data_IF_925190702863
#
_entry.id   IF_925190702863
#
_cell.length_a   1.000
_cell.length_b   1.000
_cell.length_c   1.000
_cell.angle_alpha   90.00
_cell.angle_beta   90.00
_cell.angle_gamma   90.00
#
_symmetry.space_group_name_H-M   'P 1'
#
loop_
_entity.id
_entity.type
_entity.pdbx_description
1 polymer ?
#
# COMPACT_ATOMS: atom_id res chain seq x y z
N UNK A 1 22.20 -5.92 -26.15
CA UNK A 1 20.90 -5.20 -25.95
C UNK A 1 20.44 -6.77 -27.76
N UNK A 2 18.91 -6.98 -27.53
CA UNK A 2 18.53 -7.56 -28.71
C UNK A 2 17.02 -6.96 -28.43
N UNK A 3 16.56 -6.16 -29.96
CA UNK A 3 16.00 -6.01 -30.69
C UNK A 3 15.24 -6.48 -31.53
N UNK A 4 13.50 -7.30 -30.99
CA UNK A 4 12.99 -8.37 -31.62
C UNK A 4 11.73 -7.55 -32.71
N UNK A 5 11.63 -7.70 -33.69
CA UNK A 5 10.41 -7.63 -34.71
C UNK A 5 9.13 -7.15 -34.25
N UNK A 6 8.98 -7.94 -33.06
CA UNK A 6 7.83 -8.86 -32.09
C UNK A 6 7.66 -7.37 -31.17
N UNK A 7 8.25 -6.49 -30.77
CA UNK A 7 8.33 -5.45 -29.68
C UNK A 7 8.34 -5.88 -28.30
N UNK A 8 9.52 -6.70 -28.34
CA UNK A 8 10.23 -7.37 -27.18
C UNK A 8 11.39 -6.76 -26.95
N UNK A 9 11.77 -6.00 -26.05
CA UNK A 9 13.04 -4.84 -26.02
C UNK A 9 13.29 -5.94 -24.56
N UNK A 10 14.53 -6.85 -24.74
CA UNK A 10 14.87 -7.29 -23.47
C UNK A 10 16.55 -7.05 -22.94
N UNK A 11 17.14 -6.58 -22.18
CA UNK A 11 18.31 -6.41 -21.55
C UNK A 11 18.93 -7.47 -20.65
N UNK A 12 19.68 -8.27 -20.59
CA UNK A 12 20.19 -9.11 -19.52
C UNK A 12 21.68 -9.41 -19.60
N UNK A 13 21.71 -9.25 -18.25
CA UNK A 13 23.38 -9.51 -18.23
C UNK A 13 23.17 -11.06 -17.40
N UNK A 14 23.82 -12.28 -18.14
CA UNK A 14 24.10 -13.84 -17.59
C UNK A 14 25.04 -13.36 -16.13
N UNK A 15 24.83 -14.56 -15.45
CA UNK A 15 25.14 -14.84 -14.20
C UNK A 15 26.58 -15.42 -13.43
N UNK A 16 27.62 -14.92 -14.65
CA UNK A 16 28.93 -15.25 -14.21
C UNK A 16 29.66 -13.61 -13.80
N UNK A 17 28.71 -12.33 -13.67
CA UNK A 17 29.45 -11.48 -13.66
C UNK A 17 29.23 -11.03 -12.18
N UNK A 18 30.50 -10.49 -11.49
CA UNK A 18 30.27 -9.96 -10.00
C UNK A 18 30.05 -8.34 -10.40
N UNK A 19 29.20 -8.20 -9.61
CA UNK A 19 28.52 -6.66 -9.69
C UNK A 19 27.96 -6.31 -11.12
N UNK A 20 26.55 -6.79 -11.36
CA UNK A 20 26.06 -6.82 -12.62
C UNK A 20 25.38 -5.51 -12.00
N UNK A 21 25.30 -4.85 -13.08
CA UNK A 21 24.52 -3.43 -13.53
C UNK A 21 23.81 -3.43 -14.92
N UNK A 22 22.64 -3.44 -14.98
CA UNK A 22 21.50 -3.00 -15.82
C UNK A 22 21.36 -1.69 -15.39
N UNK A 23 22.05 -0.70 -16.21
CA UNK A 23 21.10 0.70 -16.16
C UNK A 23 20.60 1.17 -17.46
N UNK A 24 19.16 2.24 -17.37
CA UNK A 24 19.44 2.94 -18.37
C UNK A 24 18.82 4.94 -18.25
N UNK A 25 19.64 5.11 -18.60
CA UNK A 25 19.79 6.77 -18.74
C UNK A 25 19.54 7.55 -19.28
N UNK A 26 19.08 6.88 -20.70
CA UNK A 26 18.19 7.05 -22.01
C UNK A 26 16.33 6.79 -21.81
N UNK A 27 16.27 6.91 -23.59
CA UNK A 27 14.57 6.54 -23.32
C UNK A 27 14.58 4.48 -24.20
N UNK A 28 13.80 4.22 -23.46
CA UNK A 28 13.92 2.54 -24.41
C UNK A 28 11.96 2.77 -24.10
N UNK A 29 11.90 2.47 -25.39
CA UNK A 29 10.50 2.53 -26.18
C UNK A 29 9.90 1.65 -27.19
N UNK A 30 9.08 0.71 -26.29
CA UNK A 30 8.39 -0.54 -26.98
C UNK A 30 7.07 0.14 -26.93
N UNK A 31 6.22 0.50 -28.17
CA UNK A 31 4.76 0.43 -28.25
C UNK A 31 3.75 -0.61 -28.49
N UNK A 32 2.91 -0.96 -27.52
CA UNK A 32 2.24 -2.29 -27.43
C UNK A 32 3.07 -2.99 -27.10
N UNK A 33 4.49 -3.13 -26.62
CA UNK A 33 5.51 -4.71 -26.62
C UNK A 33 5.62 -4.42 -25.03
N UNK A 34 6.91 -5.27 -24.61
CA UNK A 34 7.04 -5.85 -23.43
C UNK A 34 8.69 -5.21 -23.07
N UNK A 35 8.68 -4.49 -21.95
CA UNK A 35 10.30 -4.12 -21.72
C UNK A 35 10.62 -5.02 -20.50
N UNK A 36 12.30 -5.52 -20.24
CA UNK A 36 12.54 -6.53 -19.25
C UNK A 36 13.98 -6.30 -19.23
N UNK A 37 13.96 -5.43 -17.93
CA UNK A 37 15.57 -5.11 -17.63
C UNK A 37 15.97 -5.98 -16.72
N UNK A 38 16.58 -6.77 -16.77
CA UNK A 38 17.21 -8.01 -15.83
C UNK A 38 18.24 -8.39 -15.56
N UNK A 39 18.93 -8.26 -14.42
CA UNK A 39 20.53 -8.71 -13.53
C UNK A 39 19.78 -9.26 -12.71
N UNK A 40 20.73 -10.58 -13.07
CA UNK A 40 21.01 -12.02 -12.30
C UNK A 40 22.49 -12.02 -11.89
N UNK A 41 22.92 -11.79 -10.95
CA UNK A 41 24.25 -12.04 -10.81
C UNK A 41 24.05 -13.73 -9.68
N UNK A 42 25.51 -14.68 -9.93
CA UNK A 42 25.70 -15.48 -9.63
C UNK A 42 26.18 -15.54 -7.64
N UNK A 43 26.58 -14.55 -7.43
CA UNK A 43 27.05 -14.69 -5.95
C UNK A 43 27.14 -13.08 -5.51
N UNK A 44 26.76 -13.77 -4.09
CA UNK A 44 26.19 -12.69 -2.70
C UNK A 44 26.93 -11.36 -1.96
N UNK A 45 27.83 -11.53 -3.28
CA UNK A 45 28.60 -10.05 -2.20
C UNK A 45 28.37 -8.54 -2.55
N UNK A 46 27.95 -8.28 -3.74
CA UNK A 46 27.46 -6.91 -3.68
C UNK A 46 27.39 -6.35 -4.80
N UNK A 47 25.71 -6.01 -4.85
CA UNK A 47 25.10 -5.17 -5.47
C UNK A 47 24.97 -5.68 -7.36
N UNK A 48 23.69 -6.14 -7.16
CA UNK A 48 22.91 -6.28 -8.93
C UNK A 48 22.09 -5.59 -8.93
N UNK A 49 22.53 -4.41 -9.77
CA UNK A 49 21.59 -2.94 -9.80
C UNK A 49 20.80 -3.14 -10.68
N UNK A 50 19.69 -3.13 -11.27
CA UNK A 50 18.78 -2.46 -12.07
C UNK A 50 17.96 -1.23 -11.52
N UNK A 51 19.23 -0.46 -12.44
CA UNK A 51 18.77 0.91 -12.37
C UNK A 51 18.09 1.84 -13.61
N UNK A 52 16.98 2.60 -13.01
CA UNK A 52 16.22 3.06 -14.43
C UNK A 52 16.51 4.84 -13.89
N UNK A 53 16.96 5.46 -14.30
CA UNK A 53 17.23 7.04 -14.20
C UNK A 53 16.71 7.51 -15.76
N UNK A 54 16.42 6.89 -16.54
CA UNK A 54 16.10 7.50 -17.75
C UNK A 54 14.56 7.05 -18.01
N UNK A 55 13.82 6.96 -19.22
CA UNK A 55 12.27 6.74 -19.62
C UNK A 55 12.14 5.06 -19.66
N UNK A 56 11.71 4.56 -19.34
CA UNK A 56 11.31 3.41 -20.39
C UNK A 56 9.80 3.30 -20.19
N UNK A 57 9.21 3.45 -21.94
CA UNK A 57 7.79 3.04 -22.14
C UNK A 57 7.28 1.69 -22.79
N UNK A 58 6.39 1.73 -22.36
CA UNK A 58 5.26 0.15 -23.29
C UNK A 58 4.13 0.76 -23.12
N UNK A 59 3.85 2.42 -23.61
CA UNK A 59 2.83 2.81 -24.22
C UNK A 59 1.82 1.89 -25.14
N UNK A 60 0.26 1.97 -24.84
CA UNK A 60 -0.99 1.32 -25.94
C UNK A 60 -1.27 2.35 -26.26
N UNK A 61 -1.38 1.71 -27.88
CA UNK A 61 -2.30 2.28 -28.96
C UNK A 61 -3.25 1.76 -29.22
N UNK A 62 -3.44 0.60 -28.48
CA UNK A 62 -4.50 -0.54 -28.71
C UNK A 62 -5.79 -0.53 -27.43
N UNK A 63 -6.37 -1.22 -27.62
CA UNK A 63 -7.43 -1.78 -26.47
C UNK A 63 -6.59 -1.73 -24.74
N UNK A 64 -4.80 -1.99 -24.80
CA UNK A 64 -4.38 -2.73 -23.46
C UNK A 64 -3.05 -1.73 -23.93
N UNK A 65 -2.31 -1.38 -22.94
CA UNK A 65 -1.18 -1.11 -23.06
C UNK A 65 -0.11 -2.16 -22.70
N UNK A 66 1.88 -1.98 -22.57
CA UNK A 66 2.41 -3.53 -23.20
C UNK A 66 2.87 -3.79 -21.32
N UNK A 67 4.31 -4.03 -20.94
CA UNK A 67 4.54 -4.61 -20.27
C UNK A 67 5.96 -4.10 -20.06
N UNK A 68 6.32 -3.77 -18.69
CA UNK A 68 7.22 -3.15 -18.32
C UNK A 68 7.80 -4.41 -16.64
N UNK A 69 9.22 -4.68 -17.03
CA UNK A 69 9.47 -5.72 -15.87
C UNK A 69 11.08 -5.31 -15.53
N UNK A 70 11.21 -4.82 -14.09
CA UNK A 70 12.54 -4.49 -13.77
C UNK A 70 12.91 -5.89 -12.46
N UNK A 71 13.52 -6.36 -13.05
CA UNK A 71 14.26 -7.52 -12.25
C UNK A 71 15.65 -7.53 -11.92
N UNK A 72 15.86 -7.32 -10.36
CA UNK A 72 17.24 -7.44 -9.46
C UNK A 72 17.82 -8.70 -9.66
N UNK A 73 16.85 -10.32 -9.50
CA UNK A 73 17.06 -10.98 -9.22
C UNK A 73 16.95 -11.94 -7.20
N UNK A 74 17.28 -12.47 -7.29
CA UNK A 74 17.07 -13.19 -6.16
C UNK A 74 18.16 -12.21 -4.51
N UNK A 75 18.96 -11.55 -4.93
CA UNK A 75 19.98 -10.59 -4.20
C UNK A 75 19.88 -9.19 -4.52
N UNK A 76 19.48 -8.61 -5.74
CA UNK A 76 19.58 -7.33 -6.61
C UNK A 76 18.81 -6.28 -5.86
N UNK A 77 19.34 -5.34 -5.55
CA UNK A 77 18.75 -3.71 -5.88
C UNK A 77 17.97 -3.58 -7.01
N UNK A 78 16.67 -2.98 -7.39
CA UNK A 78 16.13 -2.40 -8.00
C UNK A 78 15.90 -0.84 -7.58
N UNK A 79 16.60 0.30 -8.52
CA UNK A 79 16.42 1.75 -7.97
C UNK A 79 15.59 1.95 -9.31
N UNK A 80 14.70 2.55 -9.22
CA UNK A 80 13.90 3.90 -10.06
C UNK A 80 13.91 5.14 -9.79
N UNK A 81 14.58 5.82 -10.30
CA UNK A 81 14.46 7.57 -10.21
C UNK A 81 14.09 7.91 -11.60
N UNK A 82 13.62 7.37 -12.55
CA UNK A 82 13.17 8.27 -13.76
C UNK A 82 11.88 7.59 -14.01
N UNK A 83 11.59 7.59 -14.98
CA UNK A 83 10.31 7.42 -15.33
C UNK A 83 10.04 5.63 -16.33
N UNK A 84 9.06 5.18 -15.48
CA UNK A 84 8.54 3.48 -15.81
C UNK A 84 7.00 4.51 -17.03
N UNK A 85 6.78 3.80 -18.01
CA UNK A 85 5.04 4.45 -18.54
C UNK A 85 4.70 3.44 -19.28
N UNK A 86 3.68 2.73 -18.72
CA UNK A 86 2.68 1.99 -19.58
C UNK A 86 1.28 2.21 -19.16
N UNK A 87 1.15 3.72 -19.81
CA UNK A 87 -0.17 4.45 -20.34
C UNK A 87 -0.62 3.95 -21.15
N UNK A 88 -1.91 4.12 -21.44
CA UNK A 88 -2.91 4.35 -22.97
C UNK A 88 -3.93 5.14 -22.77
N UNK A 89 -3.48 5.69 -23.61
CA UNK A 89 -4.63 7.35 -24.34
C UNK A 89 -5.89 6.73 -25.29
N UNK A 90 -6.23 5.25 -25.05
CA UNK A 90 -7.43 5.15 -25.77
C UNK A 90 -7.99 3.99 -25.24
N UNK A 91 -6.83 2.83 -24.27
CA UNK A 91 -7.82 1.87 -23.75
C UNK A 91 -7.39 1.61 -21.93
N UNK A 92 -7.45 0.02 -21.48
CA UNK A 92 -6.71 0.17 -20.06
C UNK A 92 -5.23 0.02 -20.27
N UNK A 93 -4.76 1.12 -19.39
CA UNK A 93 -3.07 0.59 -18.47
C UNK A 93 -2.41 -0.47 -18.99
N UNK A 94 -1.57 -0.29 -18.85
CA UNK A 94 -0.60 -1.75 -18.76
C UNK A 94 -0.22 -2.11 -17.83
N UNK A 95 1.10 -3.06 -17.74
CA UNK A 95 1.29 -3.44 -16.31
C UNK A 95 2.76 -3.47 -15.63
N UNK A 96 3.33 -2.95 -15.04
CA UNK A 96 4.53 -2.46 -14.58
C UNK A 96 4.87 -3.62 -13.17
N UNK A 97 5.84 -4.25 -13.25
CA UNK A 97 6.40 -5.14 -12.15
C UNK A 97 7.77 -5.10 -11.85
N UNK A 98 8.25 -4.64 -10.09
CA UNK A 98 9.53 -4.64 -10.35
C UNK A 98 9.82 -5.79 -9.15
N UNK A 99 10.93 -6.50 -9.41
CA UNK A 99 11.45 -7.38 -8.52
C UNK A 99 12.76 -7.17 -7.87
N UNK A 100 13.21 -7.46 -6.90
CA UNK A 100 14.12 -7.65 -6.52
C UNK A 100 14.57 -7.76 -4.97
N UNK A 101 15.57 -8.27 -4.27
CA UNK A 101 15.59 -8.27 -2.72
C UNK A 101 15.57 -6.83 -2.31
N UNK A 102 15.86 -6.08 -2.45
CA UNK A 102 15.83 -5.06 -2.36
C UNK A 102 14.83 -3.62 -3.54
N UNK A 103 13.83 -2.79 -2.93
CA UNK A 103 13.51 -2.00 -4.03
C UNK A 103 13.47 -0.17 -3.82
N UNK A 104 13.59 0.38 -4.09
CA UNK A 104 13.68 2.01 -4.39
C UNK A 104 13.33 2.58 -5.30
N UNK A 105 12.08 3.17 -4.92
CA UNK A 105 11.38 4.17 -5.75
C UNK A 105 11.92 5.68 -5.37
N UNK A 106 13.05 6.42 -6.40
CA UNK A 106 13.57 7.38 -5.57
C UNK A 106 12.73 8.71 -5.69
N UNK A 107 12.99 9.71 -4.47
CA UNK A 107 12.12 10.86 -5.31
C UNK A 107 12.54 11.63 -6.71
N UNK A 108 11.10 12.26 -7.19
CA UNK A 108 10.77 12.59 -8.51
C UNK A 108 10.45 11.62 -9.22
N UNK A 109 10.73 10.08 -8.96
CA UNK A 109 10.22 9.12 -9.81
C UNK A 109 8.99 8.43 -10.01
N UNK A 110 8.60 8.34 -11.42
CA UNK A 110 7.09 8.03 -12.06
C UNK A 110 6.90 7.08 -12.39
N UNK A 111 5.98 5.53 -12.15
CA UNK A 111 5.73 4.88 -12.54
C UNK A 111 4.29 4.65 -12.64
N UNK A 112 4.13 4.82 -14.02
CA UNK A 112 2.49 5.17 -14.15
C UNK A 112 2.03 3.90 -15.16
N UNK A 113 0.74 3.50 -15.44
CA UNK A 113 0.42 2.43 -16.04
C UNK A 113 -1.40 3.08 -16.04
N UNK A 114 -1.63 4.52 -16.37
CA UNK A 114 -3.27 5.28 -16.38
C UNK A 114 -3.56 4.67 -17.86
N UNK A 115 -5.06 4.89 -18.03
CA UNK A 115 -5.89 4.36 -19.03
C UNK A 115 -7.17 5.33 -19.24
N UNK A 116 -7.55 5.18 -20.52
CA UNK A 116 -8.58 5.87 -20.91
C UNK A 116 -9.60 5.04 -20.13
N UNK A 117 -9.72 4.03 -20.60
CA UNK A 117 -11.07 3.08 -19.83
C UNK A 117 -10.54 2.80 -18.76
N UNK A 118 -9.98 2.53 -18.58
CA UNK A 118 -9.78 2.03 -17.05
C UNK A 118 -7.78 1.64 -16.79
N UNK A 119 -7.06 2.17 -15.34
CA UNK A 119 -6.28 2.00 -14.46
C UNK A 119 -5.30 0.48 -14.90
N UNK A 120 -4.11 0.57 -14.85
CA UNK A 120 -3.68 -0.56 -15.40
C UNK A 120 -2.66 -1.19 -13.76
N UNK A 121 -1.69 -1.88 -13.55
CA UNK A 121 -1.03 -2.88 -12.51
C UNK A 121 0.15 -2.45 -12.21
N UNK A 122 0.22 -2.19 -11.15
CA UNK A 122 1.76 -2.17 -10.73
C UNK A 122 1.97 -2.73 -9.77
N UNK A 123 2.99 -3.55 -9.35
CA UNK A 123 3.16 -4.34 -8.31
C UNK A 123 5.02 -3.93 -8.16
N UNK A 124 4.77 -3.46 -6.73
CA UNK A 124 6.64 -3.34 -6.10
C UNK A 124 7.13 -4.08 -5.41
N UNK A 125 8.32 -5.47 -5.15
CA UNK A 125 8.46 -5.95 -4.29
C UNK A 125 7.27 -7.12 -3.90
N UNK A 126 6.25 -7.93 -4.95
CA UNK A 126 4.90 -8.33 -4.52
C UNK A 126 3.99 -8.56 -4.63
N UNK A 127 3.09 -9.35 -5.24
CA UNK A 127 1.81 -9.20 -5.46
C UNK A 127 0.56 -8.89 -4.21
N UNK A 128 -0.48 -9.12 -4.64
CA UNK A 128 -1.47 -8.65 -3.58
C UNK A 128 -1.45 -9.43 -2.40
N UNK A 129 -1.00 -8.96 -1.35
CA UNK A 129 -0.69 -9.43 0.32
C UNK A 129 0.47 -10.77 0.03
N UNK A 130 1.14 -10.33 -1.08
CA UNK A 130 2.64 -11.72 -0.94
C UNK A 130 1.93 -13.07 -1.34
N UNK A 131 1.08 -12.74 -2.06
CA UNK A 131 0.19 -14.29 -1.83
C UNK A 131 0.52 -14.85 -3.57
N UNK A 132 0.47 -13.80 -4.75
CA UNK A 132 1.21 -14.13 -6.25
C UNK A 132 2.40 -14.68 -6.02
N UNK A 133 2.38 -16.08 -6.17
CA UNK A 133 3.90 -16.49 -6.51
C UNK A 133 4.24 -16.36 -8.05
N UNK A 134 3.67 -15.71 -8.84
CA UNK A 134 4.21 -15.41 -10.24
C UNK A 134 5.42 -13.70 -9.88
N UNK A 135 5.31 -13.02 -9.00
CA UNK A 135 6.05 -11.90 -8.51
C UNK A 135 6.67 -12.37 -7.06
N UNK A 136 8.26 -11.89 -7.39
CA UNK A 136 9.13 -12.21 -5.90
C UNK A 136 8.74 -11.56 -4.99
N UNK A 137 8.78 -11.81 -3.95
CA UNK A 137 8.41 -11.22 -2.80
C UNK A 137 9.55 -10.22 -2.23
N UNK A 138 9.74 -8.77 -2.28
CA UNK A 138 11.14 -7.97 -1.95
C UNK A 138 11.35 -8.34 -0.38
N UNK A 139 12.58 -8.63 -0.20
CA UNK A 139 12.86 -8.15 1.87
C UNK A 139 12.08 -7.20 1.95
N UNK A 140 12.66 -5.60 1.35
CA UNK A 140 12.10 -4.35 1.35
C UNK A 140 12.37 -3.69 -0.09
N UNK A 141 11.33 -2.40 0.42
CA UNK A 141 10.77 -1.84 -0.45
C UNK A 141 11.08 -0.44 0.42
N UNK A 142 11.35 0.84 -0.34
CA UNK A 142 11.45 1.89 0.13
C UNK A 142 11.21 2.87 -1.03
N UNK A 143 10.08 4.18 -1.03
CA UNK A 143 9.49 5.04 -1.96
C UNK A 143 9.44 6.11 -1.25
N UNK A 144 10.04 7.22 -1.63
CA UNK A 144 10.26 8.19 -0.89
C UNK A 144 9.12 9.55 -1.32
N UNK A 145 9.46 10.80 -0.50
CA UNK A 145 7.75 11.57 -0.87
C UNK A 145 7.67 12.15 -1.71
N UNK A 146 8.49 12.45 -3.00
CA UNK A 146 8.23 12.78 -4.13
C UNK A 146 8.11 11.48 -5.42
N UNK A 147 8.38 10.50 -5.17
CA UNK A 147 7.99 9.25 -6.04
C UNK A 147 6.53 9.69 -6.01
N UNK A 148 6.05 9.27 -7.14
CA UNK A 148 4.71 8.84 -7.56
C UNK A 148 4.47 7.43 -8.09
N UNK A 149 3.19 6.72 -7.37
CA UNK A 149 2.96 5.50 -8.81
C UNK A 149 1.72 5.99 -9.48
N UNK A 150 1.10 5.67 -10.04
CA UNK A 150 -0.26 5.79 -10.79
C UNK A 150 -0.80 4.76 -11.29
N UNK A 151 -2.02 4.29 -10.88
CA UNK A 151 -2.86 3.41 -12.21
C UNK A 151 -4.02 3.83 -12.16
N UNK A 152 -4.19 5.43 -12.03
CA UNK A 152 -6.04 6.18 -12.43
C UNK A 152 -6.34 5.68 -13.81
N UNK A 153 -7.79 5.50 -14.06
CA UNK A 153 -8.47 5.41 -15.19
C UNK A 153 -8.47 6.91 -15.52
N UNK A 154 -8.52 7.40 -16.85
CA UNK A 154 -8.81 9.16 -16.92
C UNK A 154 -9.87 9.62 -17.42
N UNK A 155 -10.71 8.61 -18.20
CA UNK A 155 -12.00 9.11 -18.89
C UNK A 155 -12.78 8.40 -18.12
N UNK A 156 -12.88 7.04 -18.24
CA UNK A 156 -13.82 6.04 -18.17
C UNK A 156 -13.09 4.75 -17.06
N UNK A 157 -13.94 3.72 -16.37
CA UNK A 157 -13.66 2.29 -16.15
C UNK A 157 -12.98 2.96 -14.54
N UNK A 158 -12.88 1.74 -14.10
CA UNK A 158 -12.57 1.83 -13.17
C UNK A 158 -10.52 2.01 -12.54
N UNK A 159 -10.15 2.52 -11.71
CA UNK A 159 -8.68 2.72 -11.16
C UNK A 159 -8.11 1.60 -10.97
N UNK A 160 -6.98 1.07 -11.36
CA UNK A 160 -6.46 0.05 -11.36
C UNK A 160 -6.08 -0.62 -10.41
N UNK A 161 -4.67 -0.92 -9.96
CA UNK A 161 -4.21 -2.50 -8.83
C UNK A 161 -2.71 -1.18 -8.36
N UNK A 162 -2.17 -0.96 -7.80
CA UNK A 162 -1.21 -0.94 -7.10
C UNK A 162 -0.50 -1.59 -5.97
N UNK A 163 0.67 -2.00 -5.81
CA UNK A 163 1.24 -2.84 -5.08
C UNK A 163 2.49 -2.32 -4.77
N UNK A 164 2.95 -2.46 -3.28
CA UNK A 164 3.93 -1.85 -2.89
C UNK A 164 4.38 -2.99 -1.14
N UNK A 165 5.29 -4.02 -1.59
CA UNK A 165 4.89 -5.32 -0.66
C UNK A 165 6.09 -5.29 -0.74
N UNK A 166 6.66 -5.65 1.28
CA UNK A 166 7.77 -6.61 1.34
C UNK A 166 7.29 -7.64 2.81
N UNK A 167 8.57 -8.46 2.55
CA UNK A 167 8.63 -9.24 4.36
C UNK A 167 9.08 -8.79 4.85
N UNK A 168 9.73 -8.16 4.97
CA UNK A 168 10.72 -6.99 6.44
C UNK A 168 10.42 -5.97 6.41
N UNK A 169 10.61 -4.95 5.31
CA UNK A 169 10.55 -3.95 5.72
C UNK A 169 9.78 -3.05 4.44
N UNK A 170 8.84 -2.02 4.82
CA UNK A 170 8.09 -1.29 3.81
C UNK A 170 8.29 0.03 4.57
N UNK A 171 8.93 0.93 3.70
CA UNK A 171 8.85 2.85 3.98
C UNK A 171 8.51 3.46 2.81
N UNK A 172 6.92 4.27 2.80
CA UNK A 172 5.92 4.23 2.31
C UNK A 172 5.51 5.72 2.39
N UNK A 173 6.52 6.64 1.63
CA UNK A 173 6.38 7.90 2.22
C UNK A 173 5.81 9.32 0.65
N UNK A 174 5.55 8.25 -0.11
CA UNK A 174 5.22 8.89 -1.36
C UNK A 174 3.54 8.71 -2.02
N UNK A 175 3.78 8.86 -3.11
CA UNK A 175 2.02 9.12 -3.68
C UNK A 175 1.67 7.74 -4.62
N UNK A 176 0.40 7.71 -3.98
CA UNK A 176 -0.16 6.35 -5.11
C UNK A 176 -1.62 6.91 -5.17
N UNK A 177 -1.72 6.56 -6.49
CA UNK A 177 -2.81 7.47 -7.60
C UNK A 177 -3.82 5.96 -8.26
N UNK A 178 -5.01 5.79 -7.48
CA UNK A 178 -5.83 4.98 -8.31
C UNK A 178 -7.22 5.44 -8.23
N UNK A 179 -7.62 6.38 -8.88
CA UNK A 179 -8.44 6.89 -9.13
C UNK A 179 -9.67 6.53 -10.26
N UNK A 180 -10.56 6.58 -9.98
CA UNK A 180 -12.03 5.78 -10.77
C UNK A 180 -11.91 7.01 -12.10
N UNK A 181 -12.49 6.52 -13.39
CA UNK A 181 -12.43 7.38 -14.71
C UNK A 181 -13.33 8.78 -14.27
N UNK A 182 -12.82 9.85 -15.36
CA UNK A 182 -13.82 11.07 -14.89
C UNK A 182 -15.35 11.39 -15.62
N UNK A 183 -15.49 10.14 -15.50
CA UNK A 183 -17.10 9.72 -16.99
C UNK A 183 -17.56 8.98 -16.05
N UNK A 184 -16.88 7.97 -15.44
CA UNK A 184 -17.27 6.51 -15.23
C UNK A 184 -16.23 5.37 -14.26
N UNK A 185 -16.78 5.19 -13.64
CA UNK A 185 -15.76 4.47 -12.64
C UNK A 185 -15.66 3.99 -11.24
N UNK A 186 -14.94 3.06 -10.92
CA UNK A 186 -15.09 3.30 -9.12
C UNK A 186 -13.42 3.76 -9.06
N UNK A 187 -12.62 4.01 -7.56
CA UNK A 187 -11.44 3.97 -7.07
C UNK A 187 -10.97 2.85 -7.60
N UNK A 188 -10.14 2.27 -7.52
CA UNK A 188 -8.76 1.50 -7.55
C UNK A 188 -8.72 0.76 -6.59
N UNK A 189 -7.30 0.01 -6.81
CA UNK A 189 -7.24 -0.79 -5.22
C UNK A 189 -5.74 -0.45 -4.94
N UNK A 190 -5.22 -0.25 -3.92
CA UNK A 190 -4.21 0.08 -2.99
C UNK A 190 -3.22 -0.70 -2.17
N UNK A 191 -2.10 -1.19 -2.31
CA UNK A 191 -1.94 -1.70 -0.84
C UNK A 191 -0.46 -1.50 -0.76
N UNK A 192 -0.40 -1.12 0.50
CA UNK A 192 0.87 -0.79 1.49
C UNK A 192 1.19 -1.66 2.28
N UNK A 193 2.10 -2.43 2.32
CA UNK A 193 2.30 -3.54 3.21
C UNK A 193 3.50 -3.74 3.67
N UNK A 194 3.94 -4.51 4.25
CA UNK A 194 5.15 -5.36 4.91
C UNK A 194 4.43 -6.29 5.91
N UNK A 195 5.42 -7.94 5.98
CA UNK A 195 4.77 -8.64 6.69
C UNK A 195 5.28 -8.15 8.06
N UNK A 196 6.52 -7.78 8.39
CA UNK A 196 6.99 -7.35 9.81
C UNK A 196 7.10 -6.05 9.68
N UNK A 197 7.39 -5.02 9.11
CA UNK A 197 7.39 -3.57 9.46
C UNK A 197 7.48 -2.56 8.61
N UNK A 198 5.84 -2.10 8.60
CA UNK A 198 5.52 -0.90 7.73
C UNK A 198 5.89 0.38 8.36
N UNK A 199 6.00 1.03 7.73
CA UNK A 199 6.40 2.43 7.96
C UNK A 199 5.52 3.47 6.92
N UNK A 200 4.61 3.88 7.31
CA UNK A 200 3.33 4.30 6.28
C UNK A 200 2.80 5.75 6.43
N UNK A 201 3.50 6.66 6.18
CA UNK A 201 3.64 8.33 5.90
C UNK A 201 2.91 9.02 4.69
N UNK A 202 2.84 7.81 3.97
CA UNK A 202 2.51 8.53 2.33
C UNK A 202 1.20 8.77 2.23
N UNK A 203 0.96 9.09 0.83
CA UNK A 203 -0.42 9.34 0.55
C UNK A 203 -0.91 8.45 -0.87
N UNK A 204 -2.36 7.82 -0.76
CA UNK A 204 -3.11 7.39 -1.43
C UNK A 204 -4.38 7.73 -1.93
N UNK A 205 -4.87 8.43 -3.39
CA UNK A 205 -5.76 8.52 -3.60
C UNK A 205 -6.62 7.72 -4.72
N UNK A 206 -7.88 7.09 -3.79
CA UNK A 206 -8.10 6.11 -4.88
C UNK A 206 -9.54 6.35 -4.81
N UNK A 207 -9.89 7.92 -4.94
CA UNK A 207 -11.43 8.49 -5.64
C UNK A 207 -12.42 8.05 -6.57
N UNK A 208 -13.10 8.23 -6.48
CA UNK A 208 -13.83 8.38 -7.81
C UNK A 208 -14.78 9.31 -8.05
N UNK A 209 -14.71 10.50 -8.78
CA UNK A 209 -15.54 11.22 -8.95
C UNK A 209 -17.10 10.88 -9.57
N UNK A 210 -17.28 9.90 -10.33
CA UNK A 210 -18.42 9.22 -10.90
C UNK A 210 -18.89 8.09 -10.25
N UNK A 211 -18.51 7.05 -9.11
CA UNK A 211 -18.67 6.26 -8.37
C UNK A 211 -18.23 5.86 -7.57
N UNK A 212 -18.02 4.61 -6.73
CA UNK A 212 -17.43 4.75 -5.33
C UNK A 212 -16.29 5.01 -5.06
N UNK A 213 -15.08 5.68 -4.04
CA UNK A 213 -14.26 5.11 -3.52
C UNK A 213 -13.55 4.28 -3.64
N UNK A 214 -12.40 3.69 -4.03
CA UNK A 214 -11.65 2.60 -3.85
C UNK A 214 -11.32 1.89 -2.23
N UNK A 215 -9.83 1.12 -2.61
CA UNK A 215 -9.52 0.69 -1.16
C UNK A 215 -8.24 1.23 -0.97
N UNK A 216 -7.57 1.45 -0.19
CA UNK A 216 -6.22 1.27 0.61
C UNK A 216 -6.27 0.19 1.77
N UNK A 217 -5.88 -0.71 1.24
CA UNK A 217 -4.75 -1.65 2.37
C UNK A 217 -3.92 -1.51 2.76
N UNK A 218 -3.41 -1.47 4.23
CA UNK A 218 -1.91 -1.83 5.45
C UNK A 218 -1.92 -3.02 6.24
N UNK A 219 -1.57 -3.84 5.47
CA UNK A 219 -1.49 -5.05 6.37
C UNK A 219 0.25 -5.67 6.75
N UNK A 220 0.53 -4.91 7.54
CA UNK A 220 1.60 -5.86 8.50
C UNK A 220 1.15 -6.55 9.85
N UNK A 221 2.17 -7.00 10.46
CA UNK A 221 1.79 -8.20 11.71
C UNK A 221 0.79 -7.21 12.95
N UNK A 222 2.19 -6.53 13.50
CA UNK A 222 1.18 -5.91 14.40
C UNK A 222 1.51 -4.26 14.07
N UNK A 223 0.36 -3.16 14.72
CA UNK A 223 0.60 -2.42 14.14
C UNK A 223 0.25 -0.93 14.73
N UNK A 224 0.67 0.17 15.04
CA UNK A 224 0.39 1.45 15.77
C UNK A 224 0.23 2.17 14.82
N UNK A 225 -0.88 2.83 15.42
CA UNK A 225 -1.26 4.34 14.25
C UNK A 225 -0.71 5.48 15.35
N UNK A 226 -0.33 6.08 14.78
CA UNK A 226 0.53 7.37 15.43
C UNK A 226 0.35 8.67 15.15
N UNK A 227 0.81 9.66 15.90
CA UNK A 227 0.48 11.11 14.95
C UNK A 227 1.82 11.64 14.81
N UNK A 228 3.27 11.13 14.90
CA UNK A 228 4.48 11.69 13.95
C UNK A 228 5.08 10.29 14.41
N UNK A 229 6.05 10.45 14.04
CA UNK A 229 7.48 9.46 13.72
C UNK A 229 7.42 8.29 12.58
N UNK A 230 6.56 8.25 11.95
CA UNK A 230 5.85 7.26 10.80
C UNK A 230 7.14 7.22 9.78
N UNK A 231 7.27 8.50 9.89
CA UNK A 231 8.57 8.69 8.30
C UNK A 231 10.07 9.34 8.80
N UNK A 232 9.85 9.46 10.61
CA UNK A 232 11.53 9.51 10.75
C UNK A 232 12.37 8.70 10.97
N UNK A 233 11.74 7.45 10.67
CA UNK A 233 12.47 5.87 10.71
C UNK A 233 13.16 5.56 9.42
N UNK A 234 13.70 6.10 8.87
CA UNK A 234 13.98 6.22 7.38
C UNK A 234 15.76 6.20 7.19
N UNK A 235 16.77 5.08 7.02
CA UNK A 235 17.83 4.66 6.53
C UNK A 235 18.06 5.82 5.57
N UNK A 236 18.89 7.17 6.10
CA UNK A 236 19.69 8.24 4.87
C UNK A 236 20.53 7.36 3.88
N UNK A 237 20.83 6.26 4.18
CA UNK A 237 21.87 5.54 3.15
C UNK A 237 21.88 5.04 2.29
N UNK A 238 19.99 4.99 1.45
CA UNK A 238 19.53 4.50 0.67
C UNK A 238 20.35 4.23 -0.38
N UNK A 239 21.41 5.22 -0.97
CA UNK A 239 21.80 5.40 -1.95
C UNK A 239 22.79 4.38 -1.76
N UNK A 240 23.34 3.56 -0.81
CA UNK A 240 23.90 2.40 -1.10
C UNK A 240 23.44 1.19 -1.11
N UNK A 241 21.82 0.99 -1.50
CA UNK A 241 21.15 0.19 -1.69
C UNK A 241 20.90 -0.70 -0.39
N UNK A 242 20.81 -0.54 1.00
CA UNK A 242 21.64 -0.63 2.45
C UNK A 242 20.13 0.15 2.86
N UNK A 243 18.97 -1.05 2.73
CA UNK A 243 17.70 -0.39 3.83
C UNK A 243 17.46 -0.73 5.43
N UNK A 244 17.99 -0.09 5.85
CA UNK A 244 17.87 -0.59 7.90
C UNK A 244 17.22 0.38 8.16
N UNK A 245 15.98 -0.34 8.49
CA UNK A 245 14.85 0.53 10.03
C UNK A 245 15.81 1.04 10.96
N UNK A 246 15.15 2.02 11.31
CA UNK A 246 15.73 2.61 12.39
C UNK A 246 14.72 2.57 13.91
N UNK A 247 13.55 2.31 13.19
CA UNK A 247 12.17 1.72 14.77
C UNK A 247 11.80 0.06 14.07
N UNK A 248 11.40 -0.48 15.60
CA UNK A 248 11.08 -1.69 15.49
C UNK A 248 9.30 -1.52 15.42
N UNK A 249 8.85 -2.25 14.66
CA UNK A 249 7.05 -2.75 14.56
C UNK A 249 7.06 -1.18 13.53
N UNK A 250 5.90 -1.66 12.80
CA UNK A 250 4.83 -0.75 12.06
C UNK A 250 4.36 0.03 12.85
N UNK A 251 4.14 1.57 11.96
CA UNK A 251 3.90 2.91 12.21
C UNK A 251 3.23 3.10 10.80
N UNK A 252 1.89 3.73 11.09
CA UNK A 252 1.49 4.35 10.39
C UNK A 252 1.14 5.85 11.14
N UNK A 253 1.11 6.84 9.80
CA UNK A 253 0.72 8.05 9.93
C UNK A 253 -0.52 8.24 9.83
N UNK A 254 -1.55 8.57 11.39
CA UNK A 254 -2.89 9.09 11.34
C UNK A 254 -2.98 10.33 10.31
N UNK A 255 -2.52 11.40 9.77
CA UNK A 255 -2.60 12.33 9.07
C UNK A 255 -2.65 11.61 7.17
N UNK A 256 -1.91 10.54 6.98
CA UNK A 256 -2.32 9.83 6.10
C UNK A 256 -3.68 8.94 6.01
N UNK A 257 -3.74 8.28 6.96
CA UNK A 257 -5.33 7.57 7.21
C UNK A 257 -6.29 8.69 6.67
N UNK A 258 -6.33 10.09 7.14
CA UNK A 258 -6.93 11.18 7.19
C UNK A 258 -7.24 11.68 6.13
N UNK A 259 -6.08 12.19 5.05
CA UNK A 259 -6.06 12.36 4.24
C UNK A 259 -7.05 11.83 3.12
N UNK A 260 -6.65 10.42 3.16
CA UNK A 260 -7.35 9.17 2.05
C UNK A 260 -9.10 9.41 2.36
N UNK A 261 -9.31 9.19 3.74
CA UNK A 261 -10.29 9.42 4.02
C UNK A 261 -10.97 10.80 3.75
N UNK A 262 -10.54 12.39 3.31
CA UNK A 262 -11.01 12.99 2.87
C UNK A 262 -11.10 13.13 2.10
N UNK A 263 -10.28 12.49 0.87
CA UNK A 263 -10.22 12.37 -1.09
C UNK A 263 -11.69 11.33 -1.15
N UNK A 264 -12.20 10.67 0.05
CA UNK A 264 -13.47 10.10 -0.78
C UNK A 264 -12.57 8.45 -0.51
N UNK A 265 -11.26 7.71 -0.42
CA UNK A 265 -10.84 6.75 -0.37
C UNK A 265 -11.17 6.13 0.69
N UNK A 266 -12.10 4.86 0.94
CA UNK A 266 -12.27 3.82 2.04
C UNK A 266 -10.67 3.23 2.45
N UNK A 267 -10.32 3.18 3.57
CA UNK A 267 -9.06 2.64 4.38
C UNK A 267 -9.22 1.35 5.47
N UNK A 268 -8.49 0.07 4.80
CA UNK A 268 -8.57 -0.92 5.40
C UNK A 268 -6.97 -0.92 5.85
N UNK A 269 -6.65 -1.04 7.52
CA UNK A 269 -5.59 -1.19 8.23
C UNK A 269 -5.91 -2.74 8.91
N UNK A 270 -5.05 -3.79 8.14
CA UNK A 270 -5.48 -5.16 8.85
C UNK A 270 -4.32 -6.10 9.23
N UNK A 271 -4.00 -6.45 10.04
CA UNK A 271 -2.86 -7.07 10.78
C UNK A 271 -2.81 -8.28 9.90
N UNK A 272 -1.56 -9.30 9.79
CA UNK A 272 -1.52 -10.63 9.02
C UNK A 272 -0.75 -11.65 9.88
N UNK A 273 -1.07 -12.16 10.64
CA UNK A 273 -0.70 -13.37 10.91
C UNK A 273 0.58 -12.92 12.65
N UNK A 274 0.91 -14.28 13.15
CA UNK A 274 1.76 -14.05 14.25
C UNK A 274 3.11 -14.43 13.56
N UNK A 275 4.15 -13.53 13.71
CA UNK A 275 5.33 -13.10 13.31
C UNK A 275 6.80 -14.41 14.32
N UNK A 276 7.60 -14.90 14.08
CA UNK A 276 8.42 -15.47 14.84
C UNK A 276 9.09 -14.64 15.99
N UNK A 277 8.73 -13.11 15.60
CA UNK A 277 9.49 -11.86 16.51
C UNK A 277 8.70 -11.69 18.14
N UNK A 278 7.53 -12.79 18.12
CA UNK A 278 6.33 -12.32 19.09
C UNK A 278 5.01 -11.23 18.86
N UNK A 279 5.22 -10.84 17.35
CA UNK A 279 4.28 -10.35 17.41
C UNK A 279 3.11 -10.80 16.87
N UNK A 280 1.94 -10.83 18.09
CA UNK A 280 0.49 -11.16 17.87
C UNK A 280 -0.86 -10.85 16.47
N UNK A 281 -0.35 -9.80 16.15
CA UNK A 281 -1.42 -9.81 14.88
C UNK A 281 -2.44 -8.33 15.69
N UNK A 282 -1.70 -7.37 16.55
CA UNK A 282 -2.33 -6.45 17.20
C UNK A 282 -2.30 -4.91 16.24
N UNK A 283 -4.00 -3.70 16.57
CA UNK A 283 -4.00 -2.79 15.65
C UNK A 283 -3.54 -1.90 17.18
N UNK A 284 -2.75 -0.87 17.51
CA UNK A 284 -2.96 -0.09 18.72
C UNK A 284 -3.19 1.75 18.01
N UNK A 285 -4.21 2.02 18.18
CA UNK A 285 -4.39 3.28 17.82
C UNK A 285 -3.87 4.16 18.92
N UNK A 286 -3.18 5.41 18.70
CA UNK A 286 -2.05 6.50 19.69
C UNK A 286 -2.72 7.53 19.23
N UNK A 287 -3.51 7.67 18.43
CA UNK A 287 -3.57 9.10 17.65
C UNK A 287 -5.35 9.44 16.74
N UNK A 288 -5.72 10.50 16.73
CA UNK A 288 -6.76 10.73 16.63
C UNK A 288 -7.21 10.45 14.70
N UNK A 289 -8.13 10.06 14.11
CA UNK A 289 -8.64 10.13 13.15
C UNK A 289 -9.59 10.54 13.30
N UNK A 290 -9.67 12.47 12.30
CA UNK A 290 -10.84 12.99 12.18
C UNK A 290 -11.17 13.30 11.17
N UNK A 291 -12.06 12.81 10.12
CA UNK A 291 -12.34 13.26 8.98
C UNK A 291 -12.74 14.46 9.35
N UNK A 292 -12.11 15.38 7.96
CA UNK A 292 -12.74 16.62 7.70
C UNK A 292 -13.55 17.72 6.27
N UNK A 293 -13.02 16.24 5.67
CA UNK A 293 -13.50 16.87 4.21
C UNK A 293 -14.42 15.24 3.78
N UNK A 294 -14.81 15.82 2.18
CA UNK A 294 -15.13 14.86 1.19
C UNK A 294 -16.25 13.98 1.59
N UNK A 295 -16.57 12.71 0.71
CA UNK A 295 -17.75 12.18 0.69
C UNK A 295 -17.76 11.29 1.87
N UNK A 296 -18.42 10.36 1.87
CA UNK A 296 -18.92 9.13 2.88
C UNK A 296 -18.02 8.25 2.43
N UNK A 297 -16.93 7.66 3.87
CA UNK A 297 -16.47 6.54 3.70
C UNK A 297 -16.32 5.85 4.89
N UNK A 298 -15.14 4.97 4.68
CA UNK A 298 -15.47 3.71 5.55
C UNK A 298 -13.84 3.41 6.35
N UNK A 299 -13.49 3.56 7.44
CA UNK A 299 -12.38 3.02 8.30
C UNK A 299 -12.88 1.68 8.38
N UNK A 300 -12.05 0.56 8.27
CA UNK A 300 -12.11 -0.36 9.10
C UNK A 300 -10.44 -0.99 9.79
N UNK A 301 -10.91 -1.33 10.80
CA UNK A 301 -9.24 -1.66 11.61
C UNK A 301 -9.91 -3.07 11.74
N UNK A 302 -8.66 -4.41 10.97
CA UNK A 302 -8.98 -5.84 11.01
C UNK A 302 -8.09 -6.54 11.63
N UNK A 303 -7.70 -6.45 13.13
CA UNK A 303 -7.01 -6.73 13.69
C UNK A 303 -6.86 -8.68 13.73
N UNK A 304 -5.72 -9.32 13.39
CA UNK A 304 -5.82 -10.83 13.78
C UNK A 304 -5.98 -10.90 15.14
N UNK A 305 -5.43 -10.62 16.31
CA UNK A 305 -5.30 -10.32 17.91
C UNK A 305 -6.42 -9.01 18.24
N UNK A 306 -6.16 -8.18 18.85
CA UNK A 306 -6.66 -6.85 19.71
C UNK A 306 -6.35 -5.84 18.85
N UNK A 307 -7.72 -4.83 19.05
CA UNK A 307 -7.26 -3.86 18.90
C UNK A 307 -7.73 -2.90 20.75
N UNK A 308 -6.36 -2.30 20.23
CA UNK A 308 -6.57 -1.00 21.25
C UNK A 308 -6.21 0.46 21.42
N UNK A 309 -7.39 1.68 21.40
CA UNK A 309 -6.77 2.41 21.49
C UNK A 309 -6.60 3.29 23.03
N UNK A 310 -5.42 4.40 22.82
CA UNK A 310 -5.07 5.38 23.72
C UNK A 310 -6.33 6.05 24.39
N UNK A 311 -5.79 6.65 25.61
CA UNK A 311 -6.44 7.46 26.22
C UNK A 311 -6.70 8.81 25.48
N UNK A 312 -8.09 9.50 25.44
CA UNK A 312 -8.52 10.70 24.69
C UNK A 312 -8.03 10.99 23.67
N UNK A 313 -8.29 9.85 23.12
CA UNK A 313 -8.19 9.83 21.14
C UNK A 313 -9.77 10.04 20.62
N UNK A 314 -9.37 10.73 19.75
CA UNK A 314 -11.28 10.93 18.91
C UNK A 314 -10.68 10.11 17.85
N UNK A 315 -12.49 9.42 17.30
CA UNK A 315 -12.28 8.70 15.72
C UNK A 315 -13.73 9.31 15.53
N UNK A 316 -13.49 9.81 14.46
CA UNK A 316 -14.84 10.49 13.68
C UNK A 316 -14.93 11.61 12.04
N UNK A 317 -15.87 12.19 12.39
CA UNK A 317 -15.88 13.24 10.77
C UNK A 317 -17.02 14.35 11.44
N UNK A 318 -16.70 15.32 10.83
CA UNK A 318 -17.36 16.39 10.85
C UNK A 318 -17.69 16.93 9.26
N UNK A 319 -17.33 16.48 8.40
CA UNK A 319 -17.95 16.80 7.15
C UNK A 319 -18.20 14.92 6.32
N UNK A 320 -19.28 14.50 5.36
CA UNK A 320 -19.30 13.40 5.07
C UNK A 320 -19.56 12.14 6.43
N UNK A 321 -20.11 11.52 5.85
CA UNK A 321 -19.97 9.99 7.53
C UNK A 321 -18.91 9.51 6.71
N UNK A 322 -18.56 9.33 8.34
CA UNK A 322 -17.34 7.62 8.46
C UNK A 322 -18.28 6.62 8.59
N UNK A 323 -18.01 5.55 8.46
CA UNK A 323 -18.24 4.33 9.14
C UNK A 323 -17.01 3.57 9.47
N UNK A 324 -17.22 3.17 10.83
CA UNK A 324 -16.10 2.47 11.43
C UNK A 324 -16.01 1.00 11.63
N UNK A 325 -16.10 0.25 11.22
CA UNK A 325 -15.37 -1.15 11.76
C UNK A 325 -14.11 -1.24 12.83
N UNK A 326 -14.62 -2.29 13.83
CA UNK A 326 -13.61 -2.50 14.39
C UNK A 326 -13.33 -4.00 15.01
N UNK A 327 -12.74 -5.01 14.48
CA UNK A 327 -12.61 -6.08 14.14
C UNK A 327 -11.74 -6.78 14.43
N UNK A 328 -11.48 -7.15 15.94
CA UNK A 328 -10.81 -7.91 16.54
C UNK A 328 -10.83 -9.71 16.28
N UNK A 329 -10.08 -10.29 16.48
CA UNK A 329 -10.19 -11.78 16.79
C UNK A 329 -10.24 -12.70 15.35
N UNK A 330 -9.64 -11.97 14.54
CA UNK A 330 -10.06 -12.58 13.03
C UNK A 330 -9.07 -13.42 12.93
N UNK A 331 -7.95 -14.25 13.32
CA UNK A 331 -7.10 -15.90 13.93
C UNK A 331 -7.56 -16.10 15.08
N UNK A 332 -6.80 -14.85 15.95
CA UNK A 332 -6.74 -15.25 18.07
C UNK A 332 -8.61 -15.77 18.18
N UNK A 333 -8.74 -16.47 18.86
CA UNK A 333 -10.11 -16.43 20.06
C UNK A 333 -9.61 -15.58 20.68
N UNK A 334 -11.10 -15.33 21.46
CA UNK A 334 -11.03 -14.28 22.79
C UNK A 334 -9.81 -12.64 22.88
N UNK A 335 -9.49 -12.46 21.44
CA UNK A 335 -9.21 -11.21 21.62
C UNK A 335 -10.22 -10.36 22.08
N UNK A 336 -9.79 -9.33 21.82
CA UNK A 336 -10.47 -8.17 22.51
C UNK A 336 -10.60 -6.52 21.89
N UNK A 337 -11.65 -5.64 22.00
CA UNK A 337 -11.31 -4.51 21.35
C UNK A 337 -11.54 -3.39 22.97
N UNK A 338 -10.36 -2.93 22.85
CA UNK A 338 -10.02 -2.33 24.09
C UNK A 338 -10.16 -0.49 23.76
N UNK A 339 -11.12 0.12 24.35
CA UNK A 339 -11.47 2.25 23.70
C UNK A 339 -10.84 2.70 24.86
N UNK A 340 -10.16 3.14 24.96
CA UNK A 340 -9.10 4.02 26.10
C UNK A 340 -9.93 4.95 26.99
N UNK A 341 -9.83 5.35 28.00
CA UNK A 341 -11.06 6.39 28.56
C UNK A 341 -11.00 7.57 28.02
N UNK A 342 -11.95 8.09 28.13
CA UNK A 342 -12.43 9.41 27.17
C UNK A 342 -12.44 9.47 25.57
N UNK A 343 -12.80 8.41 24.75
CA UNK A 343 -12.54 8.12 23.97
C UNK A 343 -13.71 8.98 23.53
N UNK A 344 -13.24 9.74 21.91
CA UNK A 344 -14.63 10.23 21.56
C UNK A 344 -15.03 9.86 19.84
N UNK A 345 -15.78 9.06 19.43
CA UNK A 345 -16.27 8.81 18.76
C UNK A 345 -17.63 9.28 17.91
N UNK A 346 -17.33 10.26 16.78
CA UNK A 346 -18.38 11.03 16.35
C UNK A 346 -18.44 10.99 15.09
N UNK A 347 -19.42 9.70 14.34
CA UNK A 347 -19.12 9.84 13.03
C UNK A 347 -20.14 10.43 12.04
N UNK A 348 -20.52 11.49 12.27
CA UNK A 348 -21.63 12.41 11.74
C UNK A 348 -22.87 11.70 10.61
N UNK A 349 -23.17 10.17 11.64
CA UNK A 349 -24.08 9.41 11.02
C UNK A 349 -23.98 8.61 10.10
N UNK A 350 -22.60 8.10 10.16
CA UNK A 350 -21.85 6.78 9.67
C UNK A 350 -22.45 5.87 10.81
N UNK A 351 -22.41 4.14 10.42
CA UNK A 351 -22.42 3.40 11.39
C UNK A 351 -20.86 3.27 12.00
N UNK A 352 -21.42 2.58 13.13
CA UNK A 352 -19.79 2.23 13.78
C UNK A 352 -20.59 0.37 14.52
N UNK A 353 -19.38 -0.12 13.56
CA UNK A 353 -19.72 -1.90 14.11
C UNK A 353 -18.44 -2.13 15.02
N UNK A 354 -18.71 -2.60 15.99
CA UNK A 354 -17.26 -3.51 16.99
C UNK A 354 -17.91 -5.53 16.93
N UNK A 355 -17.16 -5.93 16.12
CA UNK A 355 -17.32 -7.66 16.26
C UNK A 355 -15.98 -8.27 15.91
N UNK A 356 -16.15 -9.82 16.09
CA UNK A 356 -15.42 -10.54 15.52
C UNK A 356 -14.78 -10.39 14.47
N UNK A 357 -13.49 -10.30 13.56
CA UNK A 357 -13.13 -10.37 12.49
C UNK A 357 -13.33 -11.61 11.94
N UNK A 358 -13.83 -12.98 12.69
CA UNK A 358 -13.91 -14.00 12.29
C UNK A 358 -15.48 -14.35 13.10
N UNK A 359 -16.22 -14.62 12.24
CA UNK A 359 -17.27 -14.62 12.74
C UNK A 359 -17.75 -16.11 13.69
N UNK A 360 -16.90 -17.05 13.66
CA UNK A 360 -16.09 -18.35 14.84
C UNK A 360 -15.46 -18.11 15.89
N UNK A 361 -15.12 -16.62 16.33
CA UNK A 361 -14.33 -16.31 16.97
C UNK A 361 -15.25 -15.19 18.36
N UNK A 362 -14.86 -15.39 19.35
CA UNK A 362 -15.09 -14.82 20.25
C UNK A 362 -14.48 -13.57 20.80
N UNK A 363 -15.29 -12.46 21.23
CA UNK A 363 -14.40 -11.28 21.07
C UNK A 363 -14.96 -10.41 22.82
N UNK A 364 -14.06 -9.89 23.42
CA UNK A 364 -14.30 -8.65 24.47
C UNK A 364 -14.66 -7.50 24.35
N UNK A 365 -15.56 -6.42 24.06
CA UNK A 365 -15.37 -5.26 23.98
C UNK A 365 -15.14 -4.37 25.88
N UNK A 366 -13.98 -3.88 25.72
CA UNK A 366 -13.85 -3.03 26.80
C UNK A 366 -14.08 -1.33 26.73
N UNK A 367 -15.07 -0.91 27.26
CA UNK A 367 -15.24 0.22 27.40
C UNK A 367 -14.77 1.38 28.47
N UNK A 368 -13.86 1.75 28.47
CA UNK A 368 -13.90 2.62 29.56
C UNK A 368 -14.62 4.21 29.86
N UNK A 369 -14.59 4.27 31.29
CA UNK A 369 -15.17 5.60 31.93
C UNK A 369 -15.10 6.58 30.76
N UNK A 370 -16.10 7.77 30.94
CA UNK A 370 -16.36 8.97 30.13
C UNK A 370 -16.26 8.65 28.26
N UNK A 371 -16.14 7.71 27.83
CA UNK A 371 -15.99 7.57 26.63
C UNK A 371 -17.53 8.09 26.19
N UNK A 372 -17.56 8.33 24.93
CA UNK A 372 -18.76 8.87 24.09
C UNK A 372 -18.28 8.15 22.63
N UNK A 373 -19.56 7.34 22.31
CA UNK A 373 -20.24 6.67 20.42
C UNK A 373 -21.27 7.58 20.19
N UNK A 374 -21.21 8.35 19.17
CA UNK A 374 -22.52 9.14 18.60
C UNK A 374 -21.97 8.46 17.18
N UNK A 375 -23.20 7.58 16.48
CA UNK A 375 -23.02 7.28 15.32
C UNK A 375 -24.57 7.30 14.77
N UNK A 376 -25.12 6.53 13.36
CA UNK A 376 -26.10 6.15 13.00
C UNK A 376 -26.69 5.29 13.46
N UNK A 377 -26.22 4.14 13.44
CA UNK A 377 -26.14 2.92 13.92
C UNK A 377 -25.20 2.59 14.82
N UNK A 378 -25.37 1.75 16.14
CA UNK A 378 -24.36 1.30 16.77
C UNK A 378 -24.37 -0.35 17.05
N UNK A 379 -23.95 -1.09 16.48
CA UNK A 379 -23.61 -3.00 16.16
C UNK A 379 -22.50 -3.00 17.13
N UNK A 380 -22.58 -3.68 18.26
CA UNK A 380 -21.64 -4.54 19.16
C UNK A 380 -21.80 -5.78 19.49
N UNK A 381 -21.20 -6.66 18.40
CA UNK A 381 -21.31 -8.19 18.00
C UNK A 381 -20.21 -9.03 18.93
N UNK A 382 -20.69 -9.47 20.22
CA UNK A 382 -19.45 -9.39 21.20
C UNK A 382 -20.28 -10.57 22.28
N UNK A 383 -19.36 -11.42 22.44
CA UNK A 383 -19.63 -13.01 22.55
C UNK A 383 -19.37 -13.03 24.54
N UNK A 384 -18.38 -12.45 24.81
CA UNK A 384 -17.92 -12.03 26.61
C UNK A 384 -18.33 -10.45 27.23
N UNK A 385 -19.07 -10.43 27.91
CA UNK A 385 -19.32 -9.29 29.10
C UNK A 385 -18.72 -7.74 28.35
N UNK A 386 -19.61 -6.90 28.32
CA UNK A 386 -18.98 -5.16 28.87
C UNK A 386 -18.61 -5.23 29.76
N UNK A 387 -17.11 -4.78 29.94
CA UNK A 387 -16.32 -4.44 31.07
C UNK A 387 -16.34 -3.12 31.07
N UNK A 388 -17.13 -2.23 31.89
CA UNK A 388 -17.35 -0.67 31.71
C UNK A 388 -16.00 -0.56 33.19
#
# INVERSE_FOLDING_TARGET
>A
MQLDNGGLTSVSVNGSVVNALVENRGLISASNGQVYLTAKGQDMLLNTVVNNSGTVEAKGLVSRAGEIVLDGGDSGVVSQSGLLLADSQTGQGGKITLEGQNIHLAGGSLTSATGKTGGGEVYVGGGWQGKDSRIRNASKVVMDKTATVDVSATEAGNGGTAVLWSDDYTNFRGTVLAKGGSQSGNGGRVETSSHRNLQASGTVDASSPSGKGGEWLLDPTDVTIVGSGADSNIDATTSAGIFTPTASGAQILNTSIVSQLNAGTNVTVKTSGTDTGGQTGNITLNADIVKTAGADTKLTLLADNNIATADNVSIGATTGKLNLDLLAGNITDNASVVLGRNINISLNGGDFYAGPGNTTNNISLQYSNNGKIAAGNITMNVTRGLSG
#
